data_IF_652766046290
#
_entry.id   IF_652766046290
#
_cell.length_a   1.000
_cell.length_b   1.000
_cell.length_c   1.000
_cell.angle_alpha   90.00
_cell.angle_beta   90.00
_cell.angle_gamma   90.00
#
_symmetry.space_group_name_H-M   'P 1'
#
loop_
_entity.id
_entity.type
_entity.pdbx_description
1 polymer ?
#
# COMPACT_ATOMS: atom_id res chain seq x y z
N UNK A 1 -65.77 13.90 -25.83
CA UNK A 1 -64.79 14.62 -24.77
C UNK A 1 -64.40 12.95 -24.23
N UNK A 2 -65.51 12.46 -24.05
CA UNK A 2 -64.59 10.41 -23.05
C UNK A 2 -63.72 10.13 -24.56
N UNK A 3 -64.07 9.81 -25.85
CA UNK A 3 -63.32 9.82 -27.21
C UNK A 3 -61.71 9.64 -26.84
N UNK A 4 -61.81 11.07 -26.73
CA UNK A 4 -59.80 11.90 -27.27
C UNK A 4 -60.13 12.10 -25.57
N UNK A 5 -59.97 11.13 -24.14
CA UNK A 5 -59.16 11.14 -23.37
C UNK A 5 -59.68 9.68 -23.42
N UNK A 6 -60.03 8.68 -24.22
CA UNK A 6 -59.50 7.08 -24.38
C UNK A 6 -58.76 7.56 -25.44
N UNK A 7 -58.34 8.05 -26.44
CA UNK A 7 -57.30 8.24 -27.58
C UNK A 7 -56.51 8.75 -26.69
N UNK A 8 -55.56 9.40 -25.64
CA UNK A 8 -54.67 10.09 -25.10
C UNK A 8 -54.21 9.01 -23.92
N UNK A 9 -55.21 7.91 -23.43
CA UNK A 9 -55.11 6.94 -22.56
C UNK A 9 -54.39 6.16 -23.13
N UNK A 10 -54.78 5.43 -24.12
CA UNK A 10 -54.02 4.64 -25.24
C UNK A 10 -53.10 4.60 -25.80
N UNK A 11 -52.65 6.32 -25.77
CA UNK A 11 -51.31 6.68 -26.31
C UNK A 11 -50.01 6.59 -25.58
N UNK A 12 -50.29 7.24 -24.51
CA UNK A 12 -49.79 7.07 -22.89
C UNK A 12 -49.33 5.58 -22.60
N UNK A 13 -50.14 4.05 -22.73
CA UNK A 13 -49.92 3.01 -22.24
C UNK A 13 -48.80 2.73 -23.32
N UNK A 14 -48.93 3.32 -24.83
CA UNK A 14 -48.11 2.85 -25.84
C UNK A 14 -46.71 3.65 -25.92
N UNK A 15 -46.64 4.82 -25.46
CA UNK A 15 -45.52 5.72 -25.41
C UNK A 15 -44.34 4.50 -23.94
N UNK A 16 -45.21 4.12 -22.96
CA UNK A 16 -44.83 3.18 -21.63
C UNK A 16 -44.11 2.20 -22.12
N UNK A 17 -44.09 1.47 -23.36
CA UNK A 17 -43.75 0.02 -23.91
C UNK A 17 -42.62 0.16 -24.64
N UNK A 18 -42.21 1.45 -24.88
CA UNK A 18 -40.60 1.76 -25.33
C UNK A 18 -39.08 2.10 -24.02
N UNK A 19 -39.96 1.97 -23.29
CA UNK A 19 -39.14 2.40 -22.22
C UNK A 19 -37.73 1.18 -21.51
N UNK A 20 -38.41 0.35 -22.21
CA UNK A 20 -37.10 -1.03 -21.39
C UNK A 20 -36.29 -1.25 -22.75
N UNK A 21 -35.66 -0.81 -22.75
CA UNK A 21 -33.84 -1.57 -23.41
C UNK A 21 -33.81 -2.27 -22.27
N UNK A 22 -33.44 -3.78 -21.96
CA UNK A 22 -33.33 -4.83 -21.13
C UNK A 22 -31.72 -4.82 -21.24
N UNK A 23 -31.00 -4.39 -20.86
CA UNK A 23 -29.29 -4.29 -20.34
C UNK A 23 -28.96 -5.78 -19.94
N UNK A 24 -29.22 -6.71 -20.69
CA UNK A 24 -28.50 -7.61 -20.07
C UNK A 24 -26.96 -7.79 -20.09
N UNK A 25 -27.03 -8.05 -18.54
CA UNK A 25 -25.33 -7.88 -17.83
C UNK A 25 -24.84 -9.12 -19.09
N UNK A 26 -24.03 -9.00 -20.08
CA UNK A 26 -23.39 -10.07 -20.75
C UNK A 26 -22.47 -10.88 -19.57
N UNK A 27 -23.22 -12.14 -19.24
CA UNK A 27 -22.50 -13.05 -18.03
C UNK A 27 -20.96 -13.80 -19.11
N UNK A 28 -20.13 -13.90 -18.17
CA UNK A 28 -18.85 -13.97 -18.82
C UNK A 28 -18.48 -15.63 -18.57
N UNK A 29 -18.45 -16.16 -19.65
CA UNK A 29 -18.03 -17.90 -19.81
C UNK A 29 -16.98 -18.02 -18.67
N UNK A 30 -16.77 -19.36 -17.95
CA UNK A 30 -16.25 -19.61 -16.87
C UNK A 30 -14.98 -19.72 -17.74
N UNK A 31 -14.33 -20.05 -19.00
CA UNK A 31 -13.23 -19.94 -20.01
C UNK A 31 -12.47 -18.41 -19.40
N UNK A 32 -13.37 -17.25 -20.00
CA UNK A 32 -12.94 -15.81 -20.30
C UNK A 32 -12.67 -15.17 -18.57
N UNK A 33 -13.42 -16.09 -17.39
CA UNK A 33 -13.15 -15.45 -16.46
C UNK A 33 -11.48 -16.07 -16.27
N UNK A 34 -11.43 -17.79 -16.02
CA UNK A 34 -9.67 -17.78 -16.58
C UNK A 34 -8.89 -17.12 -16.85
N UNK A 35 -9.03 -16.87 -18.70
CA UNK A 35 -8.43 -16.03 -19.04
C UNK A 35 -8.12 -14.52 -18.56
N UNK A 36 -9.04 -13.93 -18.02
CA UNK A 36 -9.16 -13.00 -17.99
C UNK A 36 -8.22 -12.55 -16.11
N UNK A 37 -8.50 -13.90 -15.33
CA UNK A 37 -7.45 -14.25 -13.94
C UNK A 37 -6.17 -13.95 -14.11
N UNK A 38 -5.65 -15.36 -15.44
CA UNK A 38 -4.58 -15.67 -15.94
C UNK A 38 -3.80 -14.74 -16.38
N UNK A 39 -4.39 -13.43 -17.12
CA UNK A 39 -3.72 -12.31 -17.64
C UNK A 39 -3.40 -11.70 -16.87
N UNK A 40 -4.26 -11.03 -15.44
CA UNK A 40 -4.46 -10.33 -14.60
C UNK A 40 -3.26 -11.22 -13.64
N UNK A 41 -2.84 -12.12 -13.22
CA UNK A 41 -1.76 -12.57 -12.65
C UNK A 41 -0.35 -12.15 -13.60
N UNK A 42 -0.75 -12.72 -14.55
CA UNK A 42 0.35 -12.15 -15.66
C UNK A 42 0.67 -10.62 -15.36
N UNK A 43 0.31 -10.16 -15.71
CA UNK A 43 0.45 -8.63 -15.36
C UNK A 43 1.03 -8.04 -14.01
N UNK A 44 0.16 -8.57 -13.28
CA UNK A 44 0.99 -8.44 -11.57
C UNK A 44 2.29 -8.98 -11.89
N UNK A 45 2.90 -10.08 -11.75
CA UNK A 45 3.85 -10.71 -12.21
C UNK A 45 4.35 -9.98 -12.75
N UNK A 46 4.87 -9.75 -13.83
CA UNK A 46 5.62 -8.04 -14.17
C UNK A 46 5.88 -6.90 -14.13
N UNK A 47 4.58 -6.60 -13.14
CA UNK A 47 4.59 -5.37 -12.41
C UNK A 47 5.66 -5.68 -10.78
N UNK A 48 5.29 -6.76 -10.20
CA UNK A 48 6.20 -6.64 -9.27
C UNK A 48 7.66 -7.43 -9.50
N UNK A 49 7.91 -8.00 -10.64
CA UNK A 49 8.98 -8.17 -10.82
C UNK A 49 9.76 -6.81 -11.33
N UNK A 50 9.03 -5.44 -12.35
CA UNK A 50 9.60 -4.14 -12.48
C UNK A 50 10.30 -3.33 -11.29
N UNK A 51 9.12 -3.35 -9.77
CA UNK A 51 9.62 -3.24 -8.62
C UNK A 51 10.80 -3.72 -7.94
N UNK A 52 10.72 -5.04 -8.46
CA UNK A 52 11.88 -5.79 -7.57
C UNK A 52 12.89 -5.24 -8.44
N UNK A 53 13.13 -5.10 -9.51
CA UNK A 53 14.46 -4.98 -10.42
C UNK A 53 14.52 -3.07 -9.99
N UNK A 54 13.71 -2.76 -10.33
CA UNK A 54 14.06 -0.65 -9.27
C UNK A 54 15.14 -0.68 -8.61
N UNK A 55 14.06 -1.49 -7.31
CA UNK A 55 14.64 -1.62 -6.26
C UNK A 55 15.76 -1.94 -5.66
N UNK A 56 16.36 -3.31 -6.50
CA UNK A 56 17.58 -3.74 -6.39
C UNK A 56 18.82 -2.84 -7.54
N UNK A 57 18.36 -1.83 -8.58
CA UNK A 57 19.63 -1.37 -9.31
C UNK A 57 19.05 0.30 -8.63
N UNK A 58 17.89 0.43 -7.64
CA UNK A 58 18.29 1.60 -6.11
C UNK A 58 19.52 1.33 -5.43
N UNK A 59 19.57 0.45 -4.79
CA UNK A 59 20.25 -0.12 -3.94
C UNK A 59 21.76 -0.35 -4.43
N UNK A 60 21.42 -0.78 -5.48
CA UNK A 60 22.90 -1.13 -5.72
C UNK A 60 23.92 0.63 -6.53
N UNK A 61 23.10 1.12 -6.82
CA UNK A 61 23.14 2.45 -7.67
C UNK A 61 24.17 3.18 -6.11
N UNK A 62 23.22 3.42 -4.99
CA UNK A 62 23.71 3.79 -3.90
C UNK A 62 24.86 3.10 -2.89
N UNK A 63 25.26 1.75 -3.45
CA UNK A 63 25.91 1.16 -2.54
C UNK A 63 25.15 0.72 -1.57
N UNK A 64 24.55 0.32 -1.22
CA UNK A 64 24.07 0.02 -0.40
C UNK A 64 23.82 -2.02 0.19
N UNK A 65 24.31 -2.47 0.83
CA UNK A 65 23.90 -3.70 1.12
C UNK A 65 22.59 -3.81 1.63
N UNK A 66 21.81 -4.49 1.36
CA UNK A 66 20.32 -4.60 1.84
C UNK A 66 20.20 -6.03 1.99
N UNK A 67 19.25 -6.46 2.56
CA UNK A 67 18.47 -7.95 3.15
C UNK A 67 17.64 -7.84 2.59
N UNK A 68 16.60 -8.58 2.07
CA UNK A 68 15.16 -8.67 1.63
C UNK A 68 14.26 -9.91 2.36
N UNK A 69 12.96 -9.29 2.90
CA UNK A 69 12.25 -10.35 3.96
C UNK A 69 11.50 -11.07 2.63
N UNK A 70 10.61 -12.00 3.36
CA UNK A 70 9.69 -12.95 2.13
C UNK A 70 8.55 -12.52 1.89
N UNK A 71 8.08 -11.09 2.28
CA UNK A 71 7.27 -10.06 2.19
C UNK A 71 7.77 -9.05 1.13
N UNK A 72 8.94 -8.70 0.77
CA UNK A 72 9.10 -8.03 -0.21
C UNK A 72 10.19 -7.02 0.04
N UNK A 73 10.20 -6.95 1.31
CA UNK A 73 10.80 -5.41 2.40
C UNK A 73 12.44 -5.48 2.03
N UNK A 74 13.01 -4.55 1.47
CA UNK A 74 14.19 -4.67 1.69
C UNK A 74 14.84 -3.76 2.77
N UNK A 75 15.98 -3.94 3.41
CA UNK A 75 16.03 -3.19 4.58
C UNK A 75 17.77 -3.20 4.60
N UNK A 76 18.37 -2.32 5.89
CA UNK A 76 19.34 -2.32 6.28
C UNK A 76 19.28 -1.79 7.35
N UNK A 77 19.80 -2.48 8.72
CA UNK A 77 19.87 -1.95 9.83
C UNK A 77 20.90 -1.96 10.76
N UNK A 78 21.33 -0.87 10.89
CA UNK A 78 22.16 -0.46 12.20
C UNK A 78 21.86 -0.42 13.13
N UNK A 79 22.72 -1.69 13.91
CA UNK A 79 22.69 -2.06 15.57
C UNK A 79 23.08 -1.03 16.15
N UNK A 80 22.60 -0.89 17.17
CA UNK A 80 22.68 0.28 18.32
C UNK A 80 23.69 -0.32 19.80
N UNK A 81 23.55 -1.95 19.75
CA UNK A 81 24.04 -2.91 20.36
C UNK A 81 23.07 -3.50 21.43
N UNK A 82 22.19 -2.83 21.56
CA UNK A 82 20.72 -2.94 22.51
C UNK A 82 20.22 -4.40 22.08
N UNK A 83 20.40 -5.03 23.19
CA UNK A 83 19.84 -6.86 22.94
C UNK A 83 18.15 -6.89 22.91
N UNK A 84 17.57 -5.78 23.24
CA UNK A 84 16.16 -5.86 23.33
C UNK A 84 15.17 -5.69 21.93
N UNK A 85 14.93 -6.84 21.85
CA UNK A 85 14.39 -6.55 20.20
C UNK A 85 12.60 -5.91 20.42
N UNK A 86 12.20 -5.54 19.86
CA UNK A 86 10.94 -4.67 19.95
C UNK A 86 9.92 -6.15 19.15
N UNK A 87 8.61 -6.31 20.22
CA UNK A 87 8.01 -7.36 20.14
C UNK A 87 6.56 -6.81 20.07
N UNK A 88 5.77 -7.31 20.10
CA UNK A 88 4.13 -7.52 19.27
C UNK A 88 3.84 -6.39 20.95
N UNK A 89 2.58 -5.94 20.64
CA UNK A 89 2.18 -5.16 21.86
C UNK A 89 2.98 -4.28 22.69
N UNK A 90 4.58 -4.38 22.29
CA UNK A 90 5.39 -2.95 22.44
C UNK A 90 5.00 -1.34 22.30
N UNK A 91 5.36 -0.74 22.92
CA UNK A 91 5.05 0.59 22.42
C UNK A 91 6.27 1.32 22.14
N UNK A 92 6.40 2.05 20.97
CA UNK A 92 7.71 2.09 20.07
C UNK A 92 7.68 3.84 19.26
N UNK A 93 8.82 4.44 20.11
CA UNK A 93 8.43 5.79 19.48
C UNK A 93 9.89 6.00 19.01
N UNK A 94 9.67 6.36 17.29
CA UNK A 94 10.64 6.55 16.50
C UNK A 94 10.69 7.99 15.79
N UNK A 95 11.95 8.65 14.84
CA UNK A 95 11.98 9.23 13.86
C UNK A 95 11.62 8.93 12.81
N UNK A 96 11.59 9.84 11.52
CA UNK A 96 11.58 8.73 10.32
C UNK A 96 11.71 10.00 9.54
N UNK A 97 11.90 9.44 8.20
CA UNK A 97 12.47 10.58 7.05
C UNK A 97 11.26 9.46 5.61
N UNK A 98 10.55 9.83 5.09
CA UNK A 98 9.94 8.90 4.31
C UNK A 98 10.32 9.67 2.61
N UNK A 99 10.98 9.20 1.77
CA UNK A 99 10.96 9.93 0.08
C UNK A 99 10.80 8.99 -0.81
N UNK A 100 10.33 9.51 -1.89
CA UNK A 100 10.25 8.58 -3.62
C UNK A 100 11.76 8.19 -3.49
N UNK A 101 12.01 7.41 -4.67
CA UNK A 101 13.14 7.18 -5.19
C UNK A 101 13.86 8.16 -5.78
N UNK A 102 13.11 9.43 -6.30
CA UNK A 102 13.86 10.29 -6.67
C UNK A 102 14.13 11.51 -5.96
N UNK A 103 14.15 11.23 -4.72
CA UNK A 103 14.71 12.49 -3.41
C UNK A 103 13.36 12.72 -3.11
N UNK A 104 12.23 12.97 -3.68
CA UNK A 104 10.92 14.28 -3.23
C UNK A 104 11.26 13.06 -1.72
N UNK A 105 10.95 14.17 -0.50
CA UNK A 105 10.51 13.92 0.99
C UNK A 105 8.95 14.74 0.93
N UNK A 106 8.47 13.08 1.47
CA UNK A 106 7.12 13.26 1.38
C UNK A 106 6.51 13.98 3.01
N UNK A 107 7.25 12.95 3.97
CA UNK A 107 6.74 12.96 5.22
C UNK A 107 8.26 12.79 6.20
N UNK A 108 8.07 13.71 7.37
CA UNK A 108 9.48 13.76 8.02
C UNK A 108 9.55 14.10 9.71
N UNK A 109 9.66 13.51 10.30
CA UNK A 109 9.94 13.65 11.98
C UNK A 109 10.15 15.00 12.35
N UNK A 110 10.95 16.11 11.31
CA UNK A 110 11.21 17.13 11.49
C UNK A 110 10.45 18.08 11.75
N UNK A 111 9.31 17.56 10.77
CA UNK A 111 7.74 18.44 10.37
C UNK A 111 6.74 18.33 11.40
N UNK A 112 6.59 17.10 11.44
CA UNK A 112 5.49 15.98 12.08
C UNK A 112 5.68 15.72 13.50
N UNK A 113 6.93 15.98 14.16
CA UNK A 113 7.35 15.19 14.97
C UNK A 113 7.79 13.43 15.17
N UNK A 114 8.13 13.17 16.38
CA UNK A 114 8.66 11.39 16.43
C UNK A 114 6.72 10.52 16.24
N UNK A 115 7.28 9.52 16.01
CA UNK A 115 6.12 8.70 15.72
C UNK A 115 5.46 7.74 16.87
N UNK A 116 4.51 7.92 17.17
CA UNK A 116 4.67 6.25 18.29
C UNK A 116 3.72 5.86 18.13
N UNK A 117 3.95 4.27 18.20
CA UNK A 117 2.62 3.18 17.72
C UNK A 117 2.78 2.18 18.70
N UNK A 118 1.85 1.74 18.67
CA UNK A 118 1.93 -0.11 19.38
C UNK A 118 1.61 -1.50 18.35
N UNK A 119 2.81 -2.29 18.71
CA UNK A 119 3.36 -3.07 17.57
C UNK A 119 2.17 -3.75 17.09
N UNK A 120 1.95 -4.18 16.13
CA UNK A 120 0.97 -4.93 15.79
C UNK A 120 -0.56 -4.79 15.86
N UNK A 121 -1.27 -3.26 15.80
CA UNK A 121 -1.90 -3.11 15.82
C UNK A 121 -1.90 -2.30 14.27
N UNK A 122 -1.28 -2.19 13.77
CA UNK A 122 -1.44 -1.01 12.58
C UNK A 122 -1.13 0.46 12.40
N UNK A 123 -1.55 1.12 12.12
CA UNK A 123 -1.61 2.74 12.34
C UNK A 123 -0.35 3.28 11.40
N UNK A 124 0.62 2.12 10.85
CA UNK A 124 1.58 2.63 10.02
C UNK A 124 1.90 1.31 8.53
N UNK A 125 2.70 1.63 7.75
CA UNK A 125 3.22 1.28 6.77
C UNK A 125 3.38 -0.31 7.09
N UNK A 126 2.94 -1.82 6.41
CA UNK A 126 3.33 -2.93 7.08
C UNK A 126 4.63 -3.35 6.81
N UNK A 127 5.19 -2.43 5.85
CA UNK A 127 7.02 -2.68 6.03
C UNK A 127 7.77 -1.99 6.74
N UNK A 128 6.86 -1.26 7.56
CA UNK A 128 7.50 -0.74 8.75
C UNK A 128 7.40 -1.07 10.19
N UNK A 129 6.21 -1.98 10.35
CA UNK A 129 5.93 -2.74 11.37
C UNK A 129 7.13 -4.12 11.05
N UNK A 130 6.89 -4.53 10.05
CA UNK A 130 8.10 -5.76 10.23
C UNK A 130 9.58 -5.07 10.01
N UNK A 131 9.75 -4.37 10.06
CA UNK A 131 11.24 -3.31 9.86
C UNK A 131 11.48 -3.04 11.58
N UNK A 132 10.52 -3.01 12.45
CA UNK A 132 10.29 -2.22 13.64
C UNK A 132 10.51 -3.64 14.28
N UNK A 133 9.67 -4.63 13.99
CA UNK A 133 10.11 -6.69 14.68
C UNK A 133 11.67 -7.05 14.67
N UNK A 134 12.17 -6.05 13.36
CA UNK A 134 13.48 -6.78 13.43
C UNK A 134 14.86 -6.11 14.51
N UNK A 135 14.11 -4.69 15.03
CA UNK A 135 15.41 -3.70 15.66
C UNK A 135 15.01 -3.93 16.89
N UNK A 136 15.96 -3.45 17.74
CA UNK A 136 16.32 -3.32 18.88
C UNK A 136 16.22 -1.62 19.07
N UNK A 137 15.76 -0.90 20.53
CA UNK A 137 15.81 0.72 20.23
C UNK A 137 17.24 0.91 20.69
N UNK A 138 17.27 2.11 19.76
CA UNK A 138 18.80 2.57 19.41
C UNK A 138 18.64 2.15 17.82
N UNK A 139 18.26 1.22 17.05
CA UNK A 139 18.59 1.17 16.07
C UNK A 139 18.38 1.99 15.71
N UNK A 140 19.29 2.18 14.00
CA UNK A 140 18.41 2.92 12.97
C UNK A 140 18.54 1.92 11.29
N UNK A 141 17.56 2.01 11.00
CA UNK A 141 17.12 1.49 9.35
C UNK A 141 17.15 2.12 8.02
N UNK A 142 17.47 1.60 6.86
CA UNK A 142 17.24 1.92 5.62
C UNK A 142 16.12 1.04 5.08
N UNK A 143 14.52 1.65 5.01
CA UNK A 143 13.70 0.51 4.08
C UNK A 143 13.89 1.15 2.69
N UNK A 144 13.53 0.15 1.85
CA UNK A 144 13.07 0.26 0.31
C UNK A 144 12.17 -0.58 0.28
N UNK A 145 10.88 0.16 0.62
CA UNK A 145 9.32 -0.59 0.83
C UNK A 145 8.56 -0.75 -0.34
N UNK A 146 8.25 -1.70 -1.15
CA UNK A 146 7.48 -1.91 -2.21
C UNK A 146 5.82 -1.59 -1.44
N UNK A 147 5.23 -1.07 -3.11
CA UNK A 147 3.84 -0.52 -2.66
C UNK A 147 2.77 -1.27 -2.16
N UNK A 148 2.92 -2.37 -2.21
CA UNK A 148 2.01 -3.63 -1.26
C UNK A 148 2.20 -3.34 0.00
N UNK A 149 3.02 -2.98 0.35
CA UNK A 149 3.99 -2.94 1.95
C UNK A 149 3.74 -1.50 2.48
N UNK A 150 3.52 -0.55 1.47
CA UNK A 150 2.85 0.63 1.66
C UNK A 150 1.34 1.26 1.11
N UNK A 151 1.58 1.96 0.74
CA UNK A 151 0.70 2.85 -0.15
C UNK A 151 -0.55 2.24 -1.82
N UNK A 152 0.03 1.20 -1.77
CA UNK A 152 -0.56 0.13 -2.51
C UNK A 152 -0.40 1.04 -4.19
N UNK A 153 -1.93 0.57 -4.51
CA UNK A 153 -2.12 1.02 -6.35
C UNK A 153 -2.56 2.41 -6.15
N UNK A 154 -2.89 3.18 -4.89
CA UNK A 154 -3.64 4.19 -5.28
C UNK A 154 -2.42 5.72 -4.61
N UNK A 155 -1.54 5.72 -3.73
CA UNK A 155 -0.77 6.20 -3.14
C UNK A 155 -1.95 6.94 -2.29
N UNK A 156 -1.17 8.14 -1.30
CA UNK A 156 -1.85 8.62 -0.31
C UNK A 156 -3.06 9.96 -0.99
N UNK A 157 -2.75 10.20 -2.22
CA UNK A 157 -3.02 11.45 -2.67
C UNK A 157 -3.27 12.77 -2.38
N UNK A 158 -1.67 13.11 -2.05
CA UNK A 158 -1.13 13.76 -1.56
C UNK A 158 0.18 14.05 -1.75
N UNK A 159 1.42 13.28 -1.16
CA UNK A 159 2.50 13.06 -1.70
C UNK A 159 3.19 11.93 -2.22
N UNK A 160 2.47 11.00 -1.98
CA UNK A 160 2.90 9.17 -2.33
C UNK A 160 2.03 9.14 -3.43
N UNK A 161 2.55 8.85 -4.85
CA UNK A 161 1.65 8.34 -6.48
C UNK A 161 1.22 6.83 -5.90
N UNK A 162 0.50 6.56 -6.83
CA UNK A 162 0.18 5.50 -7.08
C UNK A 162 1.05 4.26 -7.50
N UNK A 163 1.29 3.37 -6.55
CA UNK A 163 3.05 2.34 -7.02
C UNK A 163 3.87 2.65 -6.84
N UNK A 164 4.02 3.62 -6.08
CA UNK A 164 5.42 4.42 -5.47
C UNK A 164 6.23 3.27 -4.33
N UNK A 165 7.48 2.85 -4.59
CA UNK A 165 8.72 2.82 -3.72
C UNK A 165 8.93 3.61 -3.07
N UNK A 166 8.93 3.48 -1.05
CA UNK A 166 9.12 4.38 -0.48
C UNK A 166 10.51 3.75 0.06
N UNK A 167 11.65 5.18 0.03
CA UNK A 167 12.89 5.29 0.43
C UNK A 167 12.83 5.48 1.70
N UNK A 168 12.97 4.90 3.07
CA UNK A 168 12.24 5.13 4.48
C UNK A 168 13.56 5.40 5.37
N UNK A 169 13.20 6.07 6.25
CA UNK A 169 14.74 5.78 7.07
C UNK A 169 14.47 5.99 8.51
N UNK A 170 14.24 5.29 9.60
CA UNK A 170 13.87 5.51 10.49
C UNK A 170 15.19 5.32 11.91
N UNK A 171 14.61 5.97 13.13
CA UNK A 171 15.78 5.67 13.99
C UNK A 171 14.77 5.79 15.47
N UNK A 172 15.24 4.28 15.84
CA UNK A 172 14.11 4.13 17.18
C UNK A 172 14.64 4.77 18.21
N UNK A 173 13.81 5.96 18.95
CA UNK A 173 14.05 6.37 20.17
C UNK A 173 14.34 5.55 21.48
N UNK A 174 13.09 4.89 21.71
CA UNK A 174 12.33 4.27 22.84
C UNK A 174 11.89 3.26 22.33
N UNK A 175 11.89 1.95 23.04
CA UNK A 175 10.85 1.28 23.52
C UNK A 175 10.11 1.31 24.85
N UNK A 176 8.98 0.98 24.73
CA UNK A 176 7.94 0.76 26.07
C UNK A 176 7.51 -0.93 26.12
N UNK A 177 8.25 -2.02 27.03
CA UNK A 177 7.69 -2.62 27.01
C UNK A 177 6.58 -3.11 27.39
N UNK A 178 5.10 -4.04 27.25
CA UNK A 178 3.74 -3.98 27.29
C UNK A 178 3.90 -4.43 29.23
N UNK A 179 3.47 -3.57 29.96
CA UNK A 179 3.24 -4.03 31.37
C UNK A 179 1.93 -4.80 31.07
N UNK A 180 1.99 -5.91 32.16
CA UNK A 180 0.89 -6.73 32.68
C UNK A 180 0.12 -6.25 33.91
#
# INVERSE_FOLDING_TARGET
>A
MKHIILLYSILILIFSISACSSNKKKEMSPEEIARIQQKSIEVNRQVVKALQDTIALFAKKNNWNMQKTGTGLWYSIRRSGAADTIRKDDIVEYGYTVSLLNGTVCYSSDSSGVKRIKVGQGGVESGVEEALRLMCAGDSARLLIPPHLAHGLIGDQVCIPKLAILNYTLVVHKRIAKQY
#
